data_IF_650113084464
#
_entry.id   IF_650113084464
#
_cell.length_a   1.000
_cell.length_b   1.000
_cell.length_c   1.000
_cell.angle_alpha   90.00
_cell.angle_beta   90.00
_cell.angle_gamma   90.00
#
_symmetry.space_group_name_H-M   'P 1'
#
loop_
_entity.id
_entity.type
_entity.pdbx_description
1 polymer ?
#
# COMPACT_ATOMS: atom_id res chain seq x y z
N UNK A 1 -5.99 5.06 -8.81
CA UNK A 1 -5.87 4.42 -7.63
C UNK A 1 -5.46 5.49 -6.47
N UNK A 2 -5.04 6.79 -6.73
CA UNK A 2 -5.05 7.53 -5.67
C UNK A 2 -6.07 8.32 -5.20
N UNK A 3 -6.68 8.38 -6.26
CA UNK A 3 -8.21 9.31 -6.16
C UNK A 3 -9.45 8.71 -5.38
N UNK A 4 -8.92 7.59 -4.84
CA UNK A 4 -9.99 6.64 -3.87
C UNK A 4 -9.69 7.04 -2.27
N UNK A 5 -8.52 7.95 -2.21
CA UNK A 5 -8.25 7.77 -0.79
C UNK A 5 -8.38 8.62 0.60
N UNK A 6 -8.87 8.23 1.46
CA UNK A 6 -9.83 9.18 2.47
C UNK A 6 -9.28 8.93 3.50
N UNK A 7 -8.39 9.84 3.94
CA UNK A 7 -7.46 9.74 5.36
C UNK A 7 -8.36 10.43 6.65
N UNK A 8 -9.16 9.99 7.48
CA UNK A 8 -9.51 10.39 8.48
C UNK A 8 -8.46 11.27 9.24
N UNK A 9 -9.33 12.79 9.98
CA UNK A 9 -8.63 13.56 10.84
C UNK A 9 -9.45 12.96 12.30
N UNK A 10 -8.18 12.20 12.91
CA UNK A 10 -8.86 12.63 14.53
C UNK A 10 -9.30 13.18 15.35
N UNK A 11 -8.96 14.63 14.81
CA UNK A 11 -9.42 15.36 15.80
C UNK A 11 -10.44 15.99 15.31
N UNK A 12 -11.14 15.74 14.22
CA UNK A 12 -12.26 16.56 13.46
C UNK A 12 -11.85 16.95 12.26
N UNK A 13 -12.77 17.72 11.50
CA UNK A 13 -13.22 18.31 10.55
C UNK A 13 -12.96 17.47 8.57
N UNK A 14 -12.59 18.24 7.72
CA UNK A 14 -12.59 17.59 6.21
C UNK A 14 -11.66 16.17 6.34
N UNK A 15 -11.92 15.21 5.24
CA UNK A 15 -11.03 14.27 5.45
C UNK A 15 -9.95 14.83 4.43
N UNK A 16 -8.81 14.38 4.53
CA UNK A 16 -7.70 14.88 3.56
C UNK A 16 -7.70 13.23 2.91
N UNK A 17 -7.31 14.01 1.26
CA UNK A 17 -7.22 13.15 0.35
C UNK A 17 -5.89 12.86 0.07
N UNK A 18 -4.80 13.10 0.78
CA UNK A 18 -3.09 12.97 0.66
C UNK A 18 -2.70 12.22 1.82
N UNK A 19 -2.44 11.27 2.11
CA UNK A 19 -1.54 10.71 3.05
C UNK A 19 -0.34 11.57 3.47
N UNK A 20 0.33 11.36 4.00
CA UNK A 20 1.84 11.97 4.56
C UNK A 20 2.52 11.01 3.89
N UNK A 21 2.38 9.80 3.81
CA UNK A 21 3.39 8.37 3.32
C UNK A 21 2.80 7.46 2.59
N UNK A 22 3.28 7.06 1.33
CA UNK A 22 2.90 5.66 1.22
C UNK A 22 4.33 4.44 1.37
N UNK A 23 3.54 3.26 1.88
CA UNK A 23 4.34 2.32 2.07
C UNK A 23 3.83 1.30 0.83
N UNK A 24 4.96 0.88 0.01
CA UNK A 24 4.32 -0.20 -1.07
C UNK A 24 5.09 -0.97 -1.16
N UNK A 25 5.29 -2.45 -1.78
CA UNK A 25 5.84 -2.96 -2.04
C UNK A 25 7.29 -2.37 -2.86
N UNK A 26 8.57 -3.51 -3.31
CA UNK A 26 9.15 -3.25 -4.14
C UNK A 26 9.07 -3.43 -5.72
N UNK A 27 7.63 -4.22 -5.69
CA UNK A 27 7.19 -4.07 -7.24
C UNK A 27 6.59 -2.96 -7.20
N UNK A 28 6.36 -1.95 -6.71
CA UNK A 28 5.71 -0.60 -7.26
C UNK A 28 7.21 0.46 -7.12
N UNK A 29 8.02 0.14 -7.09
CA UNK A 29 9.09 0.92 -7.18
C UNK A 29 9.74 1.93 -8.41
N UNK A 30 8.36 1.35 -9.41
CA UNK A 30 8.49 2.04 -10.73
C UNK A 30 8.86 4.15 -10.74
N UNK A 31 9.53 4.57 -11.70
CA UNK A 31 9.75 5.50 -11.85
C UNK A 31 8.77 7.09 -11.70
N UNK A 32 7.75 6.33 -12.79
CA UNK A 32 6.24 6.84 -12.59
C UNK A 32 5.71 6.77 -11.53
N UNK A 33 5.65 5.78 -10.44
CA UNK A 33 4.79 5.72 -9.53
C UNK A 33 5.39 6.50 -8.42
N UNK A 34 6.82 7.02 -8.29
CA UNK A 34 7.63 7.76 -7.65
C UNK A 34 7.51 9.20 -8.04
N UNK A 35 7.45 9.53 -9.24
CA UNK A 35 6.63 10.45 -10.05
C UNK A 35 5.64 11.46 -9.50
N UNK A 36 4.66 10.28 -9.70
CA UNK A 36 3.44 10.50 -8.72
C UNK A 36 3.16 10.59 -7.39
N UNK A 37 3.44 10.43 -6.87
CA UNK A 37 3.56 10.44 -4.77
C UNK A 37 4.47 11.64 -5.23
N UNK A 38 5.36 11.91 -5.62
CA UNK A 38 5.91 13.47 -5.71
C UNK A 38 5.55 14.42 -6.08
N UNK A 39 4.53 14.37 -7.21
CA UNK A 39 3.94 15.82 -7.65
C UNK A 39 2.98 16.39 -6.72
N UNK A 40 2.12 14.62 -5.54
CA UNK A 40 1.36 15.04 -5.02
C UNK A 40 1.77 15.39 -3.77
N UNK A 41 3.07 15.55 -3.56
CA UNK A 41 4.00 15.79 -2.07
C UNK A 41 3.78 14.64 -1.17
N UNK A 42 3.48 13.33 -1.47
CA UNK A 42 3.43 12.01 -0.92
C UNK A 42 4.82 11.56 -0.68
N UNK A 43 5.39 10.99 0.57
CA UNK A 43 6.53 10.38 1.35
C UNK A 43 6.47 9.04 0.20
N UNK A 44 7.19 8.51 -0.71
CA UNK A 44 7.30 7.28 -0.81
C UNK A 44 8.23 6.27 0.05
N UNK A 45 7.49 5.08 1.03
CA UNK A 45 8.70 4.83 1.50
C UNK A 45 8.48 3.55 0.34
N UNK A 46 9.19 2.95 -0.57
CA UNK A 46 9.06 1.95 -1.02
C UNK A 46 10.51 1.46 -1.83
N UNK A 47 10.94 0.54 -1.47
CA UNK A 47 12.45 -0.18 -1.68
C UNK A 47 12.62 -0.10 -2.90
N UNK A 48 13.90 0.25 -3.32
CA UNK A 48 14.37 0.04 -4.56
C UNK A 48 14.45 -1.23 -5.50
N UNK A 49 14.13 -1.70 -6.66
CA UNK A 49 14.61 -2.94 -6.62
C UNK A 49 15.92 -2.99 -7.18
N UNK A 50 16.59 -4.25 -7.33
CA UNK A 50 17.97 -4.42 -7.15
C UNK A 50 18.68 -4.20 -8.47
N UNK A 51 18.04 -4.46 -9.31
CA UNK A 51 18.40 -4.40 -11.08
C UNK A 51 18.33 -2.61 -10.98
N UNK A 52 17.20 -1.87 -10.43
CA UNK A 52 17.26 -0.51 -11.06
C UNK A 52 18.70 0.17 -9.83
N UNK A 53 19.16 -0.35 -8.87
CA UNK A 53 20.33 0.14 -7.93
C UNK A 53 21.64 -0.22 -8.93
N UNK A 54 21.63 -1.45 -9.44
CA UNK A 54 22.59 -1.99 -9.93
C UNK A 54 22.86 -1.01 -11.44
N UNK A 55 21.51 -0.81 -11.97
CA UNK A 55 21.53 -0.28 -12.99
C UNK A 55 21.79 1.46 -12.96
N UNK A 56 21.55 2.17 -12.00
CA UNK A 56 22.36 3.60 -11.51
C UNK A 56 23.01 3.49 -11.73
N UNK A 57 23.76 2.26 -10.61
CA UNK A 57 25.13 2.53 -10.88
C UNK A 57 26.46 2.21 -11.84
N UNK A 58 25.92 1.51 -12.49
CA UNK A 58 26.76 1.39 -13.85
C UNK A 58 26.80 2.60 -14.19
N UNK A 59 25.38 3.46 -14.49
CA UNK A 59 24.93 5.11 -15.13
C UNK A 59 26.18 5.72 -14.33
N UNK A 60 26.62 5.62 -13.74
CA UNK A 60 27.69 6.36 -13.29
C UNK A 60 27.19 8.34 -12.40
N UNK A 61 27.37 9.06 -13.58
CA UNK A 61 27.14 10.60 -12.95
C UNK A 61 25.62 10.74 -13.37
N UNK A 62 25.23 9.97 -14.33
CA UNK A 62 24.19 9.81 -15.37
C UNK A 62 22.93 8.84 -14.50
N UNK A 63 22.93 8.57 -13.72
CA UNK A 63 22.63 7.28 -12.91
C UNK A 63 21.35 8.07 -11.81
N UNK A 64 22.12 9.51 -11.08
CA UNK A 64 21.15 10.46 -10.18
C UNK A 64 21.37 9.69 -8.93
N UNK A 65 20.35 10.81 -8.17
CA UNK A 65 20.11 10.00 -6.56
C UNK A 65 19.82 9.01 -6.37
N UNK A 66 19.75 7.79 -5.55
CA UNK A 66 19.35 6.86 -4.35
C UNK A 66 17.98 7.62 -4.27
N UNK A 67 16.43 6.89 -4.29
CA UNK A 67 15.41 7.58 -3.94
C UNK A 67 16.16 7.26 -2.24
N UNK A 68 15.59 7.64 -1.49
CA UNK A 68 14.88 8.22 0.03
C UNK A 68 13.96 7.28 0.19
N UNK A 69 14.99 6.26 1.33
CA UNK A 69 13.98 4.95 1.55
C UNK A 69 14.20 4.82 3.31
N UNK A 70 13.04 4.45 4.14
CA UNK A 70 12.90 4.51 5.52
C UNK A 70 12.49 3.46 6.01
N UNK A 71 13.50 2.51 6.66
CA UNK A 71 13.22 0.76 6.55
C UNK A 71 12.41 0.77 8.25
N UNK A 72 12.80 1.65 9.35
CA UNK A 72 11.74 1.39 10.21
C UNK A 72 10.28 1.82 9.56
N UNK A 73 10.16 2.71 8.93
CA UNK A 73 8.73 3.24 8.50
C UNK A 73 8.07 2.11 8.01
N UNK A 74 8.87 1.16 6.77
CA UNK A 74 9.19 -0.05 6.30
C UNK A 74 8.36 -0.81 6.75
N UNK A 75 8.12 -1.25 8.08
CA UNK A 75 8.00 -2.48 9.00
C UNK A 75 6.67 -2.50 8.86
N UNK A 76 5.73 -1.39 8.91
CA UNK A 76 4.71 -1.07 8.99
C UNK A 76 3.81 -1.42 7.79
N UNK A 77 4.02 -1.99 6.98
CA UNK A 77 3.62 -2.50 5.69
C UNK A 77 3.01 -4.05 6.54
N UNK A 78 3.32 -4.67 7.38
CA UNK A 78 3.26 -5.71 8.02
C UNK A 78 1.93 -5.93 8.24
N UNK A 79 1.00 -4.66 9.20
CA UNK A 79 -0.35 -4.33 8.86
C UNK A 79 -1.40 -5.11 7.59
N UNK A 80 -0.99 -3.98 6.69
CA UNK A 80 -1.41 -4.82 5.41
C UNK A 80 -0.92 -6.28 4.90
N UNK A 81 -0.19 -6.73 5.46
CA UNK A 81 0.51 -7.82 5.04
C UNK A 81 -0.58 -9.01 5.96
N UNK A 82 -0.81 -8.84 6.85
CA UNK A 82 -1.52 -9.53 8.36
C UNK A 82 -3.08 -9.41 8.06
N UNK A 83 -3.38 -8.29 7.17
CA UNK A 83 -4.71 -8.00 6.57
C UNK A 83 -5.29 -8.99 5.43
N UNK A 84 -4.36 -8.97 4.80
CA UNK A 84 -4.21 -9.97 3.76
C UNK A 84 -4.16 -11.77 3.82
N UNK A 85 -3.31 -11.57 4.91
CA UNK A 85 -3.44 -13.02 5.15
C UNK A 85 -4.69 -13.56 5.86
N UNK A 86 -5.49 -12.99 7.03
CA UNK A 86 -6.68 -13.28 7.27
C UNK A 86 -7.54 -12.85 6.23
N UNK A 87 -7.50 -12.32 5.25
CA UNK A 87 -8.54 -12.50 3.96
C UNK A 87 -8.30 -13.64 3.19
N UNK A 88 -7.36 -13.96 2.98
CA UNK A 88 -7.12 -15.15 2.11
C UNK A 88 -7.32 -16.29 2.99
N UNK A 89 -8.08 -16.28 4.17
CA UNK A 89 -8.67 -17.80 5.23
C UNK A 89 -10.14 -18.17 4.09
N UNK A 90 -10.13 -16.98 3.61
CA UNK A 90 -11.87 -16.84 2.53
C UNK A 90 -11.41 -17.25 1.58
N UNK A 91 -11.82 -18.40 0.78
CA UNK A 91 -11.15 -19.19 -0.17
C UNK A 91 -11.51 -18.54 -1.79
N UNK A 92 -12.79 -17.85 -1.63
CA UNK A 92 -12.89 -16.76 -2.95
C UNK A 92 -11.39 -15.67 -3.31
N UNK A 93 -11.61 -15.15 -1.91
CA UNK A 93 -10.39 -13.91 -1.90
C UNK A 93 -9.04 -14.48 -1.87
N UNK A 94 -9.10 -16.11 -1.68
CA UNK A 94 -7.72 -16.76 -1.34
C UNK A 94 -7.14 -17.26 -3.41
N UNK A 95 -8.51 -17.48 -4.13
CA UNK A 95 -8.30 -18.17 -5.61
C UNK A 95 -8.15 -17.52 -6.66
N UNK A 96 -8.99 -15.92 -6.29
CA UNK A 96 -8.95 -14.89 -7.28
C UNK A 96 -9.59 -15.13 -8.36
N UNK A 97 -10.34 -16.01 -8.53
CA UNK A 97 -11.14 -16.43 -9.64
C UNK A 97 -12.06 -15.03 -10.17
N UNK A 98 -12.17 -14.26 -9.36
CA UNK A 98 -12.89 -12.98 -9.82
C UNK A 98 -12.17 -12.43 -11.39
N UNK A 99 -13.05 -12.15 -12.10
CA UNK A 99 -12.30 -11.62 -13.35
C UNK A 99 -12.50 -9.62 -13.39
N UNK A 100 -13.45 -9.04 -12.40
CA UNK A 100 -13.76 -8.02 -12.29
C UNK A 100 -13.15 -7.89 -10.80
N UNK A 101 -12.18 -6.51 -10.79
CA UNK A 101 -11.40 -5.32 -9.92
C UNK A 101 -12.64 -5.34 -8.88
N UNK A 102 -14.25 -5.27 -9.09
CA UNK A 102 -15.11 -4.89 -8.54
C UNK A 102 -15.87 -5.93 -7.47
N UNK A 103 -15.60 -7.00 -8.47
CA UNK A 103 -16.06 -8.38 -7.29
C UNK A 103 -15.32 -8.80 -6.98
N UNK A 104 -13.55 -8.62 -6.93
CA UNK A 104 -12.62 -9.30 -6.30
C UNK A 104 -12.84 -7.91 -4.62
N UNK A 105 -13.02 -7.08 -5.06
CA UNK A 105 -12.79 -5.78 -3.58
C UNK A 105 -14.20 -6.37 -2.88
N UNK A 106 -15.31 -6.66 -3.76
CA UNK A 106 -16.52 -6.53 -2.77
C UNK A 106 -16.48 -7.93 -1.56
N UNK A 107 -15.72 -9.08 -2.55
CA UNK A 107 -15.43 -10.63 -1.43
C UNK A 107 -14.55 -9.71 -0.47
N UNK A 108 -13.18 -8.83 -0.91
CA UNK A 108 -12.57 -8.68 0.40
C UNK A 108 -13.14 -7.90 1.45
N UNK A 109 -14.11 -6.95 1.31
CA UNK A 109 -14.93 -6.29 1.63
C UNK A 109 -15.68 -6.78 2.60
N UNK A 110 -16.50 -7.42 2.31
CA UNK A 110 -17.15 -8.54 3.16
C UNK A 110 -16.13 -9.25 4.02
N UNK A 111 -15.43 -9.98 3.89
CA UNK A 111 -14.34 -10.52 4.72
C UNK A 111 -13.96 -9.65 5.90
N UNK A 112 -13.65 -8.42 5.68
CA UNK A 112 -13.14 -7.42 6.87
C UNK A 112 -14.81 -7.28 7.59
N UNK A 113 -15.65 -7.23 6.79
CA UNK A 113 -17.11 -6.95 7.99
C UNK A 113 -16.97 -8.02 8.68
N UNK A 114 -17.26 -9.88 8.34
CA UNK A 114 -17.28 -10.46 8.86
C UNK A 114 -16.40 -10.49 10.13
N UNK A 115 -14.91 -10.38 9.85
CA UNK A 115 -13.57 -10.04 10.89
C UNK A 115 -14.25 -9.16 12.19
N UNK A 116 -14.51 -7.48 11.29
CA UNK A 116 -14.58 -6.79 12.43
C UNK A 116 -15.86 -6.97 13.29
N UNK A 117 -17.01 -7.95 12.57
CA UNK A 117 -18.23 -7.99 13.55
C UNK A 117 -17.76 -9.56 14.50
N UNK A 118 -17.26 -10.52 14.53
CA UNK A 118 -16.61 -10.78 15.51
C UNK A 118 -15.74 -10.61 16.82
N UNK A 119 -14.55 -9.91 16.30
CA UNK A 119 -14.35 -9.01 17.13
C UNK A 119 -14.98 -8.03 18.26
N UNK A 120 -16.44 -7.42 17.52
CA UNK A 120 -16.83 -6.72 18.29
C UNK A 120 -18.10 -7.94 18.98
N UNK A 121 -17.66 -8.90 18.82
CA UNK A 121 -18.63 -9.92 19.66
C UNK A 121 -18.12 -10.48 21.10
N UNK A 122 -16.65 -10.54 20.56
CA UNK A 122 -16.30 -11.08 21.29
C UNK A 122 -15.64 -9.52 22.61
N UNK A 123 -16.16 -8.77 22.56
CA UNK A 123 -15.83 -7.83 23.59
C UNK A 123 -17.14 -8.05 24.85
N UNK A 124 -16.76 -7.99 25.86
CA UNK A 124 -17.47 -8.39 27.22
C UNK A 124 -18.63 -7.18 27.10
#
# INVERSE_FOLDING_TARGET
MLEGICVPRLAGGAHRTRPDEVRADKAYSSRANRELLRSKGIKAVIPEKTDQAANRVNKGRAGGRPPNFDPESYKGRNVVERAFNKARQWRAVATRYDKLALTYRAGFLLAGIVEWLKLLGDMP
#
